data_IF_419781046738
#
_entry.id   IF_419781046738
#
_cell.length_a   1.000
_cell.length_b   1.000
_cell.length_c   1.000
_cell.angle_alpha   90.00
_cell.angle_beta   90.00
_cell.angle_gamma   90.00
#
_symmetry.space_group_name_H-M   'P 1'
#
loop_
_entity.id
_entity.type
_entity.pdbx_description
1 polymer ?
#
# COMPACT_ATOMS: atom_id res chain seq x y z
N UNK A 1 -11.08 -17.71 1.93
CA UNK A 1 -9.89 -17.35 1.98
C UNK A 1 -9.74 -16.28 2.85
N UNK A 2 -8.89 -16.11 4.13
CA UNK A 2 -8.93 -14.87 4.87
C UNK A 2 -7.27 -14.30 3.90
N UNK A 3 -7.97 -12.80 3.48
CA UNK A 3 -7.10 -12.10 2.36
C UNK A 3 -6.45 -11.41 3.22
N UNK A 4 -4.79 -12.05 3.25
CA UNK A 4 -3.70 -11.36 4.01
C UNK A 4 -3.58 -9.66 4.10
N UNK A 5 -2.95 -9.06 4.91
CA UNK A 5 -2.67 -8.05 5.36
C UNK A 5 -2.34 -7.02 4.17
N UNK A 6 -3.63 -6.03 3.74
CA UNK A 6 -2.48 -4.78 2.78
C UNK A 6 -1.36 -4.38 3.43
N UNK A 7 -0.40 -4.32 2.36
CA UNK A 7 0.75 -3.63 2.66
C UNK A 7 0.83 -2.49 1.76
N UNK A 8 0.48 -2.60 0.59
CA UNK A 8 0.55 -1.41 -0.53
C UNK A 8 -0.07 -1.80 -1.84
N UNK A 9 -0.30 -0.23 -2.52
CA UNK A 9 -1.42 -0.28 -3.50
C UNK A 9 -0.32 0.41 -4.51
N UNK A 10 -0.83 -0.43 -6.14
CA UNK A 10 -0.58 0.80 -7.08
C UNK A 10 -1.85 0.77 -8.27
N UNK A 11 -1.61 1.57 -9.75
CA UNK A 11 -2.30 1.31 -10.15
C UNK A 11 -1.96 0.83 -11.64
N UNK A 12 -2.19 0.71 -12.72
CA UNK A 12 -2.24 0.11 -14.41
C UNK A 12 -3.77 0.76 -15.04
N UNK A 13 -3.04 1.44 -16.31
CA UNK A 13 -3.58 1.35 -17.15
C UNK A 13 -3.64 0.14 -18.30
N UNK A 14 -5.05 -0.78 -17.95
CA UNK A 14 -5.36 -2.01 -18.69
C UNK A 14 -6.55 -1.60 -19.08
N UNK A 15 -7.41 -0.84 -20.14
CA UNK A 15 -8.71 -0.78 -20.07
C UNK A 15 -9.29 0.32 -19.60
N UNK A 16 -8.43 1.23 -19.12
CA UNK A 16 -8.80 2.26 -18.06
C UNK A 16 -7.96 1.91 -16.76
N UNK A 17 -8.06 3.08 -16.24
CA UNK A 17 -7.32 2.65 -14.50
C UNK A 17 -7.97 1.40 -13.83
N UNK A 18 -7.40 0.85 -13.44
CA UNK A 18 -7.08 -0.73 -12.48
C UNK A 18 -6.29 -0.19 -11.25
N UNK A 19 -6.70 -0.60 -9.90
CA UNK A 19 -5.67 -0.98 -8.45
C UNK A 19 -5.25 -2.42 -8.81
N UNK A 20 -4.12 -1.83 -7.91
CA UNK A 20 -3.58 -3.69 -7.74
C UNK A 20 -3.23 -3.15 -6.24
N UNK A 21 -3.64 -4.50 -5.23
CA UNK A 21 -3.56 -4.83 -3.99
C UNK A 21 -2.17 -5.32 -3.68
N UNK A 22 -1.23 -4.97 -3.17
CA UNK A 22 -0.26 -5.77 -2.55
C UNK A 22 -0.92 -6.29 -1.41
N UNK A 23 -0.68 -7.51 -0.91
CA UNK A 23 -0.96 -8.13 0.29
C UNK A 23 -0.08 -9.29 0.89
N UNK A 24 0.03 -9.11 1.86
CA UNK A 24 1.13 -10.12 2.82
C UNK A 24 -0.04 -11.56 3.14
N UNK A 25 0.32 -12.57 2.62
CA UNK A 25 -0.32 -13.94 2.40
C UNK A 25 0.20 -14.52 3.92
N UNK A 26 1.92 -14.44 3.76
CA UNK A 26 2.25 -15.14 4.73
C UNK A 26 4.09 -14.52 5.20
N UNK A 27 4.50 -14.70 6.44
CA UNK A 27 5.80 -13.58 6.27
C UNK A 27 6.70 -13.36 5.58
N UNK A 28 6.67 -14.75 4.06
CA UNK A 28 7.86 -14.55 2.91
C UNK A 28 7.35 -14.64 1.43
N UNK A 29 5.83 -13.91 1.55
CA UNK A 29 5.11 -13.96 0.29
C UNK A 29 3.96 -12.73 0.34
N UNK A 30 4.56 -11.98 -0.73
CA UNK A 30 3.60 -10.54 -0.88
C UNK A 30 3.20 -10.66 -2.21
N UNK A 31 1.78 -11.35 -2.46
CA UNK A 31 1.04 -11.02 -3.85
C UNK A 31 0.35 -10.13 -4.36
N UNK A 32 0.30 -9.57 -5.82
CA UNK A 32 -0.28 -8.23 -5.86
C UNK A 32 -1.42 -9.37 -6.38
N UNK A 33 -2.67 -8.53 -6.40
CA UNK A 33 -4.00 -9.10 -6.62
C UNK A 33 -4.44 -7.81 -7.49
N UNK A 34 -5.68 -8.34 -8.23
CA UNK A 34 -6.05 -7.18 -9.29
C UNK A 34 -6.89 -7.04 -9.56
N UNK A 35 -8.02 -5.50 -8.90
CA UNK A 35 -9.03 -5.36 -9.03
C UNK A 35 -9.79 -5.43 -10.01
N UNK A 36 -10.93 -6.35 -9.88
CA UNK A 36 -12.20 -6.27 -10.92
C UNK A 36 -13.44 -6.89 -10.48
N UNK A 37 -14.45 -5.35 -10.25
CA UNK A 37 -15.30 -4.52 -10.13
C UNK A 37 -15.42 -4.70 -8.14
N UNK A 38 -15.94 -5.46 -7.29
CA UNK A 38 -16.12 -4.99 -6.30
C UNK A 38 -15.36 -6.41 -5.11
N UNK A 39 -14.47 -7.18 -6.35
CA UNK A 39 -13.53 -8.09 -5.92
C UNK A 39 -12.23 -7.85 -6.16
N UNK A 40 -10.95 -8.51 -5.83
CA UNK A 40 -10.00 -8.33 -6.20
C UNK A 40 -9.63 -10.26 -6.54
N UNK A 41 -8.82 -10.10 -7.39
CA UNK A 41 -8.12 -11.75 -8.34
C UNK A 41 -6.85 -11.81 -7.77
N UNK A 42 -6.22 -12.82 -7.43
CA UNK A 42 -4.68 -13.05 -6.98
C UNK A 42 -4.28 -13.22 -8.64
N UNK A 43 -3.11 -12.50 -8.05
CA UNK A 43 -2.03 -12.59 -9.54
C UNK A 43 -0.87 -14.09 -9.16
N UNK A 44 -0.30 -14.14 -10.57
CA UNK A 44 1.13 -14.69 -10.22
C UNK A 44 2.46 -14.03 -9.46
N UNK A 45 1.93 -12.68 -9.78
CA UNK A 45 3.26 -11.81 -9.43
C UNK A 45 3.39 -11.53 -7.42
N UNK A 46 4.47 -12.25 -7.12
CA UNK A 46 4.83 -12.18 -5.89
C UNK A 46 6.10 -11.35 -5.56
N UNK A 47 6.55 -11.65 -4.43
CA UNK A 47 7.98 -11.13 -4.22
C UNK A 47 8.15 -11.90 -2.12
N UNK A 48 9.15 -12.15 -1.68
CA UNK A 48 9.89 -12.42 -0.37
C UNK A 48 9.18 -11.03 0.30
N UNK A 49 9.60 -10.35 -0.06
CA UNK A 49 9.25 -8.56 0.94
C UNK A 49 8.55 -7.65 -0.09
N UNK A 50 8.13 -7.08 0.50
CA UNK A 50 7.70 -5.55 -0.46
C UNK A 50 8.48 -5.22 -1.21
N UNK A 51 9.46 -5.12 -1.23
CA UNK A 51 10.57 -4.24 -2.33
C UNK A 51 10.64 -5.10 -3.58
N UNK A 52 10.82 -7.13 -3.28
CA UNK A 52 11.10 -7.45 -4.24
C UNK A 52 9.80 -7.51 -5.24
N UNK A 53 8.43 -7.42 -4.44
CA UNK A 53 7.44 -7.91 -4.96
C UNK A 53 7.22 -6.53 -5.81
N UNK A 54 7.08 -5.38 -5.30
CA UNK A 54 6.88 -3.81 -6.18
C UNK A 54 7.98 -4.01 -7.42
N UNK A 55 8.95 -4.82 -7.23
CA UNK A 55 10.23 -4.59 -8.60
C UNK A 55 9.62 -5.65 -9.39
N UNK A 56 9.28 -7.11 -9.05
CA UNK A 56 8.31 -8.13 -10.08
C UNK A 56 7.14 -7.28 -10.74
N UNK A 57 6.34 -6.66 -9.95
CA UNK A 57 5.35 -5.87 -10.59
C UNK A 57 6.04 -4.55 -11.55
N UNK A 58 6.73 -4.08 -11.73
CA UNK A 58 7.26 -2.87 -12.76
C UNK A 58 7.83 -4.15 -13.37
N UNK A 59 8.19 -5.21 -13.68
CA UNK A 59 9.01 -5.91 -14.33
C UNK A 59 7.56 -6.78 -15.39
N UNK A 60 6.39 -7.06 -14.23
CA UNK A 60 5.14 -7.61 -14.85
C UNK A 60 4.53 -6.75 -16.13
N UNK A 61 4.35 -5.58 -15.28
CA UNK A 61 3.25 -4.66 -15.97
C UNK A 61 3.86 -3.32 -16.43
N UNK A 62 5.28 -3.47 -16.89
CA UNK A 62 5.76 -2.58 -17.65
C UNK A 62 5.46 -1.64 -18.72
N UNK A 63 4.01 -2.14 -19.30
CA UNK A 63 3.92 -1.85 -21.02
C UNK A 63 2.28 -1.02 -19.95
N UNK A 64 1.39 -1.04 -18.80
CA UNK A 64 0.49 -1.18 -18.14
C UNK A 64 0.60 0.14 -17.71
N UNK A 65 1.90 1.33 -17.84
CA UNK A 65 2.01 2.04 -17.21
C UNK A 65 1.63 2.32 -15.64
N UNK A 66 2.66 0.40 -15.07
CA UNK A 66 2.28 0.86 -13.65
C UNK A 66 2.70 1.86 -13.04
N UNK A 67 2.19 2.41 -11.81
CA UNK A 67 2.93 3.11 -10.65
C UNK A 67 2.10 2.76 -9.02
N UNK A 68 3.46 2.86 -8.78
CA UNK A 68 2.52 2.77 -6.96
C UNK A 68 2.39 4.39 -6.75
N UNK A 69 1.01 3.76 -5.80
CA UNK A 69 0.39 5.23 -5.09
C UNK A 69 1.47 5.75 -3.87
N UNK A 70 1.35 7.15 -4.22
CA UNK A 70 2.20 8.45 -3.41
C UNK A 70 1.27 8.25 -2.39
N UNK A 71 1.70 7.77 -1.19
CA UNK A 71 1.06 7.40 0.41
C UNK A 71 1.86 8.37 1.17
N UNK A 72 2.84 9.32 0.70
CA UNK A 72 3.45 10.19 1.67
C UNK A 72 4.73 9.77 2.20
N UNK A 73 5.16 10.52 3.49
CA UNK A 73 6.24 10.14 4.07
C UNK A 73 6.37 10.01 5.50
N UNK A 74 6.57 8.64 5.48
CA UNK A 74 6.36 8.47 6.92
C UNK A 74 8.01 8.90 7.83
N UNK A 75 7.54 9.98 8.95
CA UNK A 75 8.57 10.05 10.34
C UNK A 75 8.28 9.41 11.10
N UNK A 76 9.74 9.19 11.55
CA UNK A 76 9.94 8.48 13.33
C UNK A 76 9.63 9.20 14.57
N UNK A 77 9.20 9.54 15.50
CA UNK A 77 9.07 10.00 16.63
C UNK A 77 9.81 9.95 17.93
N UNK A 78 10.60 10.77 18.35
CA UNK A 78 10.62 12.12 18.23
C UNK A 78 11.35 12.18 16.42
N UNK A 79 11.38 13.28 15.62
CA UNK A 79 11.24 13.88 14.20
C UNK A 79 12.94 14.04 14.64
N UNK A 80 13.86 12.65 13.91
CA UNK A 80 14.61 12.35 13.85
C UNK A 80 15.57 12.44 12.69
N UNK A 81 14.51 11.98 11.61
CA UNK A 81 14.83 11.98 10.28
C UNK A 81 13.77 13.58 9.19
N UNK A 82 14.99 14.01 8.82
CA UNK A 82 14.57 15.71 8.17
C UNK A 82 13.78 15.17 7.19
N UNK A 83 14.07 14.03 6.11
CA UNK A 83 13.39 13.86 4.89
C UNK A 83 12.11 12.17 5.04
N UNK A 84 12.25 11.53 6.07
CA UNK A 84 10.93 10.58 6.35
C UNK A 84 11.59 9.36 5.03
N UNK A 85 10.92 8.66 5.36
CA UNK A 85 10.86 7.39 4.05
C UNK A 85 9.15 7.86 3.48
N UNK A 86 9.65 6.79 2.28
CA UNK A 86 8.07 6.42 1.47
C UNK A 86 7.28 5.81 2.31
N UNK A 87 6.02 5.91 2.44
CA UNK A 87 5.27 5.36 3.50
C UNK A 87 4.51 4.49 2.25
N UNK A 88 4.15 3.31 2.94
CA UNK A 88 3.60 1.59 2.52
C UNK A 88 2.10 2.23 3.25
N UNK A 89 0.92 2.19 2.07
CA UNK A 89 -0.55 2.10 1.89
C UNK A 89 -1.05 2.31 3.19
N UNK A 90 -0.56 0.90 3.89
CA UNK A 90 -0.79 0.67 5.46
C UNK A 90 -0.55 1.46 6.43
N UNK A 91 0.68 2.15 6.47
CA UNK A 91 1.21 2.94 7.14
C UNK A 91 0.59 4.31 7.29
N UNK A 92 0.14 4.72 6.11
CA UNK A 92 -0.63 5.67 5.68
C UNK A 92 -2.01 5.34 6.18
N UNK A 93 -2.62 4.78 5.79
CA UNK A 93 -3.74 3.89 6.46
C UNK A 93 -3.52 4.16 8.34
N UNK A 94 -2.72 3.51 8.83
CA UNK A 94 -2.91 3.47 10.01
C UNK A 94 -2.51 5.18 10.93
N UNK A 95 -1.90 6.38 10.19
CA UNK A 95 -1.53 7.53 10.44
C UNK A 95 -2.64 8.00 10.33
N UNK A 96 -3.81 7.73 9.09
CA UNK A 96 -4.86 8.99 9.06
C UNK A 96 -6.00 8.59 9.99
N UNK A 97 -6.04 7.14 10.04
CA UNK A 97 -7.24 6.91 11.46
C UNK A 97 -7.01 7.28 12.37
N UNK A 98 -5.24 7.30 13.42
CA UNK A 98 -5.57 8.13 14.56
C UNK A 98 -6.19 8.93 14.67
N UNK A 99 -5.90 9.26 15.76
CA UNK A 99 -7.03 10.54 16.50
C UNK A 99 -5.65 12.08 16.08
N UNK A 100 -4.52 11.66 16.29
CA UNK A 100 -4.08 12.95 16.19
C UNK A 100 -2.50 12.71 15.15
N UNK A 101 -2.98 11.60 13.84
CA UNK A 101 -1.89 11.37 13.17
C UNK A 101 -0.83 10.56 13.53
N UNK A 102 -0.65 10.08 14.75
CA UNK A 102 0.30 9.06 15.50
C UNK A 102 0.05 8.29 15.75
N UNK A 103 0.95 6.69 15.16
CA UNK A 103 0.82 5.45 15.12
C UNK A 103 1.86 4.96 15.48
N UNK A 104 1.61 3.69 16.16
CA UNK A 104 2.78 2.70 16.64
C UNK A 104 3.71 2.19 15.30
N UNK A 105 4.06 2.06 14.94
CA UNK A 105 5.04 1.00 14.19
C UNK A 105 5.72 -0.22 14.72
N UNK A 106 5.58 -1.70 14.72
CA UNK A 106 6.11 -2.37 15.27
C UNK A 106 7.22 -2.92 15.23
N UNK A 107 7.47 -2.85 13.68
CA UNK A 107 9.10 -2.85 12.81
C UNK A 107 10.04 -2.21 13.52
N UNK A 108 9.39 -1.09 13.59
CA UNK A 108 10.49 -0.15 13.99
C UNK A 108 10.69 0.19 15.57
N UNK A 109 9.51 -0.65 16.34
CA UNK A 109 9.70 -0.27 17.91
C UNK A 109 9.74 1.37 18.28
N UNK A 110 8.74 2.44 17.32
CA UNK A 110 8.93 3.27 17.58
C UNK A 110 7.38 4.07 17.06
N UNK A 111 6.62 5.43 17.23
CA UNK A 111 5.63 6.08 17.24
C UNK A 111 5.99 7.10 15.67
N UNK A 112 5.32 6.68 14.84
CA UNK A 112 5.44 7.33 13.53
C UNK A 112 4.38 8.34 12.98
N UNK A 113 4.24 9.24 12.02
CA UNK A 113 3.39 9.90 11.69
C UNK A 113 3.71 9.41 9.89
N UNK A 114 2.57 9.98 9.15
CA UNK A 114 2.85 10.05 7.91
C UNK A 114 1.82 11.37 7.50
N UNK A 115 2.70 11.98 5.92
CA UNK A 115 2.50 13.79 5.68
C UNK A 115 2.34 13.11 3.88
N UNK A 116 1.85 14.15 3.35
CA UNK A 116 1.99 14.47 2.29
C UNK A 116 1.51 13.21 1.39
N UNK A 117 0.68 12.55 1.70
CA UNK A 117 0.09 11.56 1.14
C UNK A 117 -0.97 12.06 -0.04
N UNK A 118 -0.81 11.68 -1.45
CA UNK A 118 -1.66 11.98 -2.32
C UNK A 118 -3.04 11.88 -2.38
N UNK A 119 -3.77 12.88 -2.77
CA UNK A 119 -5.34 13.33 -2.66
C UNK A 119 -5.98 11.58 -3.17
N UNK A 120 -5.64 11.04 -4.04
CA UNK A 120 -6.06 9.58 -4.76
C UNK A 120 -5.44 8.28 -3.52
N UNK A 121 -4.41 8.24 -3.00
CA UNK A 121 -4.38 7.48 -1.99
C UNK A 121 -5.58 7.43 -1.03
N UNK A 122 -5.86 9.17 -0.36
CA UNK A 122 -6.89 9.51 0.18
C UNK A 122 -7.84 9.09 0.21
N UNK A 123 -8.78 9.31 -0.89
CA UNK A 123 -9.62 8.74 -1.39
C UNK A 123 -9.87 7.62 -2.00
N UNK A 124 -8.66 6.50 -2.30
CA UNK A 124 -9.17 4.96 -2.27
C UNK A 124 -8.94 4.55 -0.55
N UNK A 125 -8.18 5.18 0.62
CA UNK A 125 -8.67 4.65 1.69
C UNK A 125 -9.95 5.07 2.20
N UNK A 126 -10.93 6.09 1.46
CA UNK A 126 -12.23 6.15 2.19
C UNK A 126 -13.18 5.12 1.50
N UNK A 127 -12.64 4.80 0.14
CA UNK A 127 -13.79 3.87 -0.73
C UNK A 127 -13.21 2.52 0.38
N UNK A 128 -12.46 2.14 0.90
CA UNK A 128 -12.03 1.18 1.33
C UNK A 128 -13.06 0.91 2.42
N UNK A 129 -12.65 1.82 3.09
CA UNK A 129 -13.85 1.87 4.70
C UNK A 129 -15.01 1.69 4.75
N UNK A 130 -15.90 2.34 3.31
CA UNK A 130 -16.98 2.76 2.78
C UNK A 130 -17.75 1.20 2.80
N UNK A 131 -16.67 0.77 0.82
CA UNK A 131 -16.67 -0.24 0.91
C UNK A 131 -15.57 -1.43 0.54
N UNK A 132 -15.61 -2.22 1.60
CA UNK A 132 -14.08 -3.52 1.66
C UNK A 132 -14.52 -3.99 0.64
N UNK A 133 -13.15 -4.19 0.08
CA UNK A 133 -12.91 -5.15 -0.89
C UNK A 133 -12.93 -6.40 -0.53
N UNK A 134 -13.91 -7.21 -0.58
CA UNK A 134 -14.34 -8.99 -0.45
C UNK A 134 -13.34 -9.50 -1.35
#
# INVERSE_FOLDING_TARGET
>A
MEKGRLIHVAEIQEQGKRYLFLRQLDPYRYVWFKEVGPDEIETAIWGANTEEAIYAARKAWKNELFRTLNCGFRYTLPERDEHGSNALFYQMAASYNSMNGVYFEDELGSNCIVHNASMEARNLLKRLQQQPIT
#
